data_IF_142710727237
#
_entry.id   IF_142710727237
#
_cell.length_a   1.000
_cell.length_b   1.000
_cell.length_c   1.000
_cell.angle_alpha   90.00
_cell.angle_beta   90.00
_cell.angle_gamma   90.00
#
_symmetry.space_group_name_H-M   'P 1'
#
loop_
_entity.id
_entity.type
_entity.pdbx_description
1 polymer ?
#
# COMPACT_ATOMS: atom_id res chain seq x y z
N UNK A 1 -11.38 17.48 7.35
CA UNK A 1 -12.15 17.47 5.89
C UNK A 1 -12.22 16.35 5.87
N UNK A 2 -12.65 14.99 6.02
CA UNK A 2 -12.65 14.06 5.44
C UNK A 2 -14.07 13.59 5.02
N UNK A 3 -13.61 12.55 3.68
CA UNK A 3 -15.52 12.38 3.07
C UNK A 3 -15.71 13.04 2.43
N UNK A 4 -15.30 13.59 0.83
CA UNK A 4 -15.93 13.64 -0.30
C UNK A 4 -15.93 12.22 -1.27
N UNK A 5 -17.19 11.54 -0.76
CA UNK A 5 -17.32 10.09 -1.61
C UNK A 5 -17.03 9.92 -3.12
N UNK A 6 -15.80 9.20 -3.64
CA UNK A 6 -15.83 9.19 -5.21
C UNK A 6 -16.90 8.63 -5.63
N UNK A 7 -17.83 9.68 -6.40
CA UNK A 7 -19.24 9.67 -7.45
C UNK A 7 -18.08 8.64 -8.78
N UNK A 8 -18.39 7.20 -8.08
CA UNK A 8 -18.45 6.17 -9.66
C UNK A 8 -19.55 6.31 -10.61
N UNK A 9 -19.11 7.28 -11.34
CA UNK A 9 -19.74 7.71 -12.84
C UNK A 9 -20.49 6.21 -13.24
N UNK A 10 -21.86 6.10 -13.60
CA UNK A 10 -21.87 4.90 -14.12
C UNK A 10 -21.85 4.17 -15.31
N UNK A 11 -21.55 5.13 -16.15
CA UNK A 11 -21.25 5.00 -17.34
C UNK A 11 -19.84 4.30 -18.19
N UNK A 12 -18.99 3.73 -16.90
CA UNK A 12 -18.40 2.64 -17.17
C UNK A 12 -18.47 1.39 -17.78
N UNK A 13 -17.79 0.76 -18.81
CA UNK A 13 -17.04 -0.49 -18.97
C UNK A 13 -15.69 -0.94 -18.22
N UNK A 14 -16.38 -2.05 -17.53
CA UNK A 14 -15.09 -2.14 -16.22
C UNK A 14 -13.74 -3.19 -16.88
N UNK A 15 -12.80 -2.37 -17.07
CA UNK A 15 -11.61 -3.11 -17.86
C UNK A 15 -11.66 -4.46 -17.17
N UNK A 16 -11.59 -5.53 -18.31
CA UNK A 16 -11.00 -7.04 -17.59
C UNK A 16 -9.75 -6.92 -16.70
N UNK A 17 -9.61 -7.92 -15.81
CA UNK A 17 -8.72 -7.74 -14.61
C UNK A 17 -7.46 -7.93 -15.58
N UNK A 18 -7.31 -8.69 -16.61
CA UNK A 18 -5.87 -8.75 -17.59
C UNK A 18 -5.81 -7.26 -17.48
N UNK A 19 -6.23 -6.42 -17.86
CA UNK A 19 -6.48 -5.28 -18.54
C UNK A 19 -5.92 -4.24 -17.57
N UNK A 20 -6.87 -4.50 -16.35
CA UNK A 20 -6.41 -3.68 -15.08
C UNK A 20 -4.98 -3.71 -15.09
N UNK A 21 -4.67 -5.19 -14.78
CA UNK A 21 -3.21 -5.41 -14.23
C UNK A 21 -2.16 -5.02 -15.88
N UNK A 22 -2.38 -5.34 -16.73
CA UNK A 22 -1.78 -4.24 -17.67
C UNK A 22 -1.43 -2.74 -17.93
N UNK A 23 -2.16 -2.12 -17.55
CA UNK A 23 -2.12 -0.93 -17.19
C UNK A 23 -1.67 -0.39 -15.84
N UNK A 24 -1.99 -1.32 -14.59
CA UNK A 24 -0.99 -1.23 -13.57
C UNK A 24 0.50 -1.03 -13.55
N UNK A 25 1.05 -2.56 -14.24
CA UNK A 25 2.17 -2.29 -14.89
C UNK A 25 2.82 -1.39 -15.44
N UNK A 26 2.10 -1.54 -16.64
CA UNK A 26 2.27 -0.01 -17.08
C UNK A 26 2.31 1.55 -16.53
N UNK A 27 2.26 1.02 -15.28
CA UNK A 27 1.85 2.89 -14.67
C UNK A 27 1.12 3.42 -14.95
N UNK A 28 -0.40 3.21 -15.59
CA UNK A 28 -1.27 3.93 -16.34
C UNK A 28 -2.31 4.24 -15.85
N UNK A 29 -2.96 5.18 -15.82
CA UNK A 29 -4.14 5.34 -15.11
C UNK A 29 -5.53 3.85 -14.83
N UNK A 30 -5.83 3.68 -14.46
CA UNK A 30 -6.87 2.51 -14.56
C UNK A 30 -8.01 2.65 -15.25
N UNK A 31 -8.40 3.71 -14.81
CA UNK A 31 -9.44 4.07 -15.76
C UNK A 31 -9.29 4.34 -17.27
N UNK A 32 -8.67 5.54 -17.53
CA UNK A 32 -8.33 6.10 -19.05
C UNK A 32 -6.82 5.17 -19.68
N UNK A 33 -6.31 4.59 -19.09
CA UNK A 33 -4.63 3.92 -19.62
C UNK A 33 -4.17 4.69 -20.56
N UNK A 34 -4.40 6.13 -20.79
CA UNK A 34 -3.62 7.37 -20.97
C UNK A 34 -2.07 7.74 -20.59
N UNK A 35 -2.34 8.15 -19.48
CA UNK A 35 -1.25 8.81 -18.57
C UNK A 35 -0.74 7.99 -17.89
N UNK A 36 0.79 8.43 -17.07
CA UNK A 36 1.32 7.48 -16.15
C UNK A 36 0.93 8.31 -14.74
N UNK A 37 0.16 7.52 -13.97
CA UNK A 37 -0.04 7.30 -12.60
C UNK A 37 1.26 8.45 -11.91
N UNK A 38 2.22 7.54 -12.12
CA UNK A 38 3.34 7.89 -11.39
C UNK A 38 4.20 9.04 -11.99
N UNK A 39 4.37 9.88 -11.24
CA UNK A 39 5.95 11.62 -11.47
C UNK A 39 6.96 11.62 -10.81
N UNK A 40 7.51 10.07 -10.70
CA UNK A 40 8.61 9.81 -10.49
C UNK A 40 8.98 8.57 -9.65
N UNK A 41 10.02 8.08 -8.64
CA UNK A 41 9.89 6.71 -8.21
C UNK A 41 8.86 6.57 -6.93
N UNK A 42 8.77 7.39 -6.45
CA UNK A 42 7.51 7.60 -5.47
C UNK A 42 6.49 8.64 -5.45
N UNK A 43 6.61 9.46 -6.23
CA UNK A 43 5.53 10.62 -6.13
C UNK A 43 4.50 10.10 -7.08
N UNK A 44 3.40 9.99 -6.51
CA UNK A 44 1.86 9.76 -7.26
C UNK A 44 1.43 11.39 -7.85
N UNK A 45 0.44 11.31 -8.84
CA UNK A 45 -0.33 12.43 -9.33
C UNK A 45 -1.22 12.90 -8.73
N UNK A 46 -1.34 13.98 -8.28
CA UNK A 46 -2.86 14.08 -7.27
C UNK A 46 -4.19 13.88 -8.16
N UNK A 47 -4.10 14.08 -9.20
CA UNK A 47 -5.14 13.52 -10.67
C UNK A 47 -4.35 13.11 -11.96
N UNK A 48 -5.06 12.42 -12.56
CA UNK A 48 -4.84 11.98 -14.22
C UNK A 48 -5.29 13.25 -14.63
N UNK A 49 -4.36 13.95 -15.69
CA UNK A 49 -4.66 14.74 -16.96
C UNK A 49 -6.15 14.68 -17.40
N UNK A 50 -6.33 13.53 -17.77
CA UNK A 50 -7.76 13.14 -18.97
C UNK A 50 -8.45 12.92 -19.00
N UNK A 51 -8.64 12.13 -17.24
CA UNK A 51 -10.23 11.65 -16.83
C UNK A 51 -10.24 12.50 -15.73
N UNK A 52 -9.55 13.17 -14.73
CA UNK A 52 -10.04 13.86 -13.68
C UNK A 52 -9.95 12.80 -12.37
N UNK A 53 -9.35 12.02 -12.98
CA UNK A 53 -9.33 11.13 -11.40
C UNK A 53 -8.73 11.44 -10.37
N UNK A 54 -9.09 11.73 -8.96
CA UNK A 54 -7.85 12.27 -8.06
C UNK A 54 -7.56 10.80 -7.34
N UNK A 55 -6.62 10.96 -7.48
CA UNK A 55 -5.55 9.77 -6.64
C UNK A 55 -5.30 10.54 -5.37
N UNK A 56 -6.16 10.00 -3.97
CA UNK A 56 -5.76 10.46 -2.66
C UNK A 56 -5.27 8.94 -2.53
N UNK A 57 -3.68 9.78 -2.24
CA UNK A 57 -3.23 8.51 -1.05
C UNK A 57 -4.18 8.35 0.54
N UNK A 58 -4.15 7.45 0.87
CA UNK A 58 -5.60 7.12 2.17
C UNK A 58 -4.65 6.11 3.24
N UNK A 59 -3.18 6.96 3.15
CA UNK A 59 -2.53 6.20 3.82
C UNK A 59 -2.68 7.00 5.39
N UNK A 60 -3.45 8.08 5.25
CA UNK A 60 -3.56 8.90 6.89
C UNK A 60 -4.42 8.04 7.38
N UNK A 61 -5.61 7.35 6.88
CA UNK A 61 -6.52 6.79 7.61
C UNK A 61 -6.10 5.25 8.22
N UNK A 62 -4.65 4.79 7.52
CA UNK A 62 -4.11 3.37 8.18
C UNK A 62 -3.77 3.48 8.75
N UNK A 63 -2.97 4.61 8.94
CA UNK A 63 -1.08 4.46 9.96
C UNK A 63 -1.37 4.16 10.94
N UNK A 64 -2.85 4.01 11.97
CA UNK A 64 -2.98 3.18 13.18
C UNK A 64 -2.94 2.00 13.33
N UNK A 65 -3.60 1.60 12.27
CA UNK A 65 -3.73 -0.33 12.28
C UNK A 65 -2.44 -0.84 11.67
N UNK A 66 -1.47 0.25 10.88
CA UNK A 66 -0.36 -0.45 10.64
C UNK A 66 0.51 -0.37 12.03
N UNK A 67 0.35 0.48 12.58
CA UNK A 67 1.21 0.80 14.22
C UNK A 67 0.74 -0.52 15.14
N UNK A 68 -1.08 -0.97 15.22
CA UNK A 68 -1.05 -2.10 15.92
C UNK A 68 -0.81 -3.44 15.41
N UNK A 69 -0.85 -3.31 14.22
CA UNK A 69 -0.64 -4.84 13.54
C UNK A 69 1.04 -5.20 13.93
N UNK A 70 1.73 -4.18 13.63
CA UNK A 70 3.44 -4.20 13.61
C UNK A 70 3.93 -4.40 14.90
N UNK A 71 2.69 -3.88 15.82
CA UNK A 71 3.01 -4.13 17.51
C UNK A 71 2.88 -5.51 17.91
N UNK A 72 1.52 -5.74 17.84
CA UNK A 72 1.26 -7.30 17.56
C UNK A 72 2.34 -8.07 16.84
N UNK A 73 2.40 -7.92 16.01
CA UNK A 73 3.36 -9.47 15.23
C UNK A 73 4.96 -9.01 16.14
N UNK A 74 5.31 -7.71 16.41
CA UNK A 74 6.72 -7.90 17.09
C UNK A 74 6.74 -8.67 18.03
N UNK A 75 5.80 -8.44 19.14
CA UNK A 75 5.39 -8.74 20.43
C UNK A 75 5.18 -10.32 20.36
N UNK A 76 4.47 -11.11 19.17
CA UNK A 76 4.29 -12.66 19.06
C UNK A 76 5.72 -13.23 18.98
N UNK A 77 6.57 -12.57 17.80
CA UNK A 77 8.07 -12.57 18.05
C UNK A 77 8.92 -13.19 18.88
N UNK A 78 9.14 -11.74 19.92
CA UNK A 78 9.69 -11.48 21.11
C UNK A 78 9.63 -12.42 22.16
N UNK A 79 7.74 -13.00 22.30
CA UNK A 79 7.49 -13.81 23.43
C UNK A 79 7.92 -15.61 22.86
N UNK A 80 8.10 -16.16 21.59
CA UNK A 80 8.46 -16.56 20.45
C UNK A 80 10.33 -17.26 21.04
N UNK A 81 10.49 -15.85 21.22
CA UNK A 81 12.11 -15.90 21.19
C UNK A 81 12.58 -16.26 22.32
N UNK A 82 11.35 -15.34 23.43
CA UNK A 82 12.07 -15.78 25.15
C UNK A 82 11.18 -16.66 25.30
N UNK A 83 10.31 -17.57 24.69
CA UNK A 83 9.73 -19.00 25.18
C UNK A 83 10.62 -20.09 24.50
N UNK A 84 11.22 -19.92 23.30
CA UNK A 84 12.27 -21.02 22.94
C UNK A 84 13.53 -20.54 23.18
N UNK A 85 13.46 -20.34 24.82
CA UNK A 85 14.79 -19.91 25.50
C UNK A 85 15.97 -20.30 24.58
N UNK A 86 17.10 -20.06 24.07
CA UNK A 86 18.25 -20.43 23.24
C UNK A 86 19.19 -20.67 24.16
N UNK A 87 19.44 -22.36 24.26
CA UNK A 87 20.34 -23.17 25.33
C UNK A 87 21.39 -22.66 24.42
N UNK A 88 21.63 -22.25 23.64
CA UNK A 88 23.20 -22.15 22.84
C UNK A 88 23.50 -20.32 23.01
N UNK A 89 24.43 -20.38 24.38
CA UNK A 89 24.96 -18.92 24.20
C UNK A 89 25.96 -18.30 23.40
N UNK A 90 25.95 -18.97 22.39
CA UNK A 90 26.82 -18.28 20.72
C UNK A 90 25.60 -17.14 20.34
N UNK A 91 24.47 -17.24 20.45
CA UNK A 91 23.40 -16.22 19.82
C UNK A 91 23.87 -15.10 20.67
N UNK A 92 24.40 -15.29 22.20
CA UNK A 92 24.32 -13.91 22.55
C UNK A 92 25.94 -12.95 22.66
N UNK A 93 26.67 -14.35 22.20
CA UNK A 93 28.47 -13.95 21.91
C UNK A 93 28.69 -12.95 20.63
N UNK A 94 28.04 -12.69 19.97
CA UNK A 94 28.08 -12.32 18.72
C UNK A 94 28.09 -11.09 18.61
N UNK A 95 27.08 -10.17 20.04
CA UNK A 95 26.78 -8.31 20.00
C UNK A 95 28.00 -8.01 20.54
N UNK A 96 29.50 -7.76 20.80
CA UNK A 96 30.44 -7.26 21.47
C UNK A 96 31.12 -7.00 19.91
#
# INVERSE_FOLDING_TARGET
>A
RVNRPLRSDPSRCSPGIRQALARGLAKRCPRCGRERLMDGYYRLRPACRKCGQQFQRAIEDHIGLIYITTAIQTAMFAAFALLVRPDNPWLWRGAL
#
